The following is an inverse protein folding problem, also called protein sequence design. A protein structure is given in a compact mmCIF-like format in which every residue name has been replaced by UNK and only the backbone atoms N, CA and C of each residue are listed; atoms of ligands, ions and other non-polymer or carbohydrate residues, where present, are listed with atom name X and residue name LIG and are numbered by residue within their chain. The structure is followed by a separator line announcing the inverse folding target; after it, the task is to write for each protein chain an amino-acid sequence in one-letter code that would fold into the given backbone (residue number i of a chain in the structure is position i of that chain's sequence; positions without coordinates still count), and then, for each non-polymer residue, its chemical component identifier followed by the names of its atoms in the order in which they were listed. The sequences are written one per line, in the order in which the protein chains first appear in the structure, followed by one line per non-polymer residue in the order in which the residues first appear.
data_IF_227897254106
#
_entry.id   IF_227897254106
#
_cell.length_a   1.000
_cell.length_b   1.000
_cell.length_c   1.000
_cell.angle_alpha   90.00
_cell.angle_beta   90.00
_cell.angle_gamma   90.00
#
_symmetry.space_group_name_H-M   'P 1'
#
loop_
_entity.id
_entity.type
_entity.pdbx_description
1 polymer ?
#
# COMPACT_ATOMS: atom_id res chain seq x y z
N UNK A 1 9.76 14.99 -4.23
CA UNK A 1 8.37 13.81 -4.77
C UNK A 1 7.71 14.44 -6.04
N UNK A 2 7.31 15.67 -6.27
CA UNK A 2 5.92 16.25 -8.08
C UNK A 2 6.95 15.41 -9.11
N UNK A 3 7.80 15.67 -9.06
CA UNK A 3 8.83 15.25 -10.36
C UNK A 3 9.01 14.00 -10.13
N UNK A 4 9.24 13.34 -9.36
CA UNK A 4 9.58 11.83 -9.17
C UNK A 4 8.21 10.68 -9.81
N UNK A 5 7.31 11.75 -9.05
CA UNK A 5 5.90 10.88 -9.57
C UNK A 5 5.24 10.98 -11.34
N UNK A 6 5.51 12.50 -11.61
CA UNK A 6 5.42 12.71 -12.62
C UNK A 6 6.47 11.38 -13.93
N UNK A 7 7.43 11.75 -13.43
CA UNK A 7 8.53 11.15 -13.96
C UNK A 7 7.69 9.02 -13.83
N UNK A 8 7.38 8.35 -13.00
CA UNK A 8 6.97 7.45 -12.65
C UNK A 8 5.46 6.80 -13.67
N UNK A 9 4.67 8.53 -13.36
CA UNK A 9 3.46 8.23 -14.42
C UNK A 9 3.87 7.96 -15.63
N UNK A 10 5.04 8.23 -16.39
CA UNK A 10 4.97 7.96 -17.24
C UNK A 10 5.91 6.32 -17.79
N UNK A 11 5.54 5.51 -17.06
CA UNK A 11 5.65 3.84 -16.94
C UNK A 11 7.73 3.64 -16.96
N UNK A 12 8.19 4.20 -16.30
CA UNK A 12 9.75 3.60 -16.95
C UNK A 12 9.80 2.87 -16.68
N UNK A 13 10.98 1.77 -17.20
CA UNK A 13 11.91 0.62 -16.59
C UNK A 13 12.88 0.85 -15.60
N UNK A 14 13.20 -0.27 -15.27
CA UNK A 14 14.30 0.11 -14.00
C UNK A 14 15.36 0.85 -14.52
N UNK A 15 15.57 1.63 -13.33
CA UNK A 15 17.38 2.56 -13.86
C UNK A 15 17.66 3.85 -12.62
N UNK A 16 18.25 4.63 -13.21
CA UNK A 16 18.56 6.03 -12.67
C UNK A 16 16.87 6.54 -12.77
N UNK A 17 17.03 7.32 -11.53
CA UNK A 17 15.71 8.92 -11.64
C UNK A 17 17.06 9.79 -12.31
N UNK A 18 16.30 10.25 -13.31
CA UNK A 18 16.72 11.10 -14.38
C UNK A 18 17.59 12.54 -13.50
N UNK A 19 17.02 12.88 -13.01
CA UNK A 19 17.54 14.59 -11.72
C UNK A 19 18.38 14.11 -10.90
N UNK A 20 19.62 14.78 -11.30
CA UNK A 20 21.07 14.01 -10.32
C UNK A 20 20.80 15.12 -8.62
N UNK A 21 20.19 15.87 -9.13
CA UNK A 21 19.95 17.18 -7.84
C UNK A 21 18.72 16.25 -6.98
N UNK A 22 18.08 15.52 -7.46
CA UNK A 22 16.91 14.96 -6.41
C UNK A 22 17.36 13.73 -5.79
N UNK A 23 16.60 13.80 -4.71
CA UNK A 23 17.45 12.50 -3.48
C UNK A 23 16.79 11.22 -4.02
N UNK A 24 16.90 10.98 -4.60
CA UNK A 24 16.57 9.48 -5.75
C UNK A 24 17.14 9.14 -6.34
N UNK A 25 17.91 8.03 -6.29
CA UNK A 25 19.15 7.65 -6.94
C UNK A 25 18.60 6.33 -8.16
N UNK A 26 17.63 5.17 -7.74
CA UNK A 26 17.20 4.21 -8.52
C UNK A 26 15.98 3.70 -8.25
N UNK A 27 15.26 3.40 -9.53
CA UNK A 27 13.82 2.80 -9.43
C UNK A 27 13.94 1.41 -10.34
N UNK A 28 12.93 0.61 -9.39
CA UNK A 28 12.79 -0.80 -9.77
C UNK A 28 11.43 -0.63 -10.40
N UNK A 29 10.65 -1.58 -11.21
CA UNK A 29 9.58 -1.75 -11.27
C UNK A 29 9.19 -3.53 -10.97
N UNK A 30 8.31 -3.06 -9.57
CA UNK A 30 7.81 -4.35 -9.15
C UNK A 30 6.91 -5.53 -9.72
N UNK A 31 6.70 -6.43 -10.43
CA UNK A 31 6.38 -7.35 -11.05
C UNK A 31 5.10 -8.33 -10.22
N UNK A 32 4.28 -8.66 -10.49
CA UNK A 32 3.30 -10.16 -9.80
C UNK A 32 1.92 -8.90 -9.51
N UNK A 33 1.90 -8.15 -9.85
CA UNK A 33 0.52 -7.17 -9.58
C UNK A 33 -0.46 -7.03 -10.24
N UNK A 34 -1.76 -7.74 -10.38
CA UNK A 34 -2.85 -7.55 -11.79
C UNK A 34 -3.12 -6.27 -12.24
N UNK A 35 -3.20 -5.43 -10.55
CA UNK A 35 -4.06 -4.22 -10.32
C UNK A 35 -3.36 -2.87 -10.37
N UNK A 36 -2.39 -2.94 -10.21
CA UNK A 36 -1.15 -1.70 -10.02
C UNK A 36 -0.09 -1.99 -10.47
N UNK A 37 0.41 -0.51 -11.04
CA UNK A 37 1.83 -0.46 -11.45
C UNK A 37 2.67 0.14 -10.12
N UNK A 38 3.41 -0.77 -9.73
CA UNK A 38 4.48 -0.53 -8.88
C UNK A 38 5.79 -0.49 -8.50
N UNK A 39 6.27 0.87 -7.84
CA UNK A 39 7.81 0.75 -8.16
C UNK A 39 8.47 0.79 -6.92
N UNK A 40 9.65 0.20 -6.57
CA UNK A 40 10.54 0.88 -5.27
C UNK A 40 11.10 1.78 -6.17
N UNK A 41 11.64 3.00 -5.32
CA UNK A 41 12.57 3.89 -5.27
C UNK A 41 13.30 4.18 -4.53
N UNK A 42 14.65 4.25 -4.40
CA UNK A 42 15.76 4.02 -3.64
C UNK A 42 16.41 5.45 -3.76
N UNK A 43 16.56 6.19 -2.26
CA UNK A 43 16.99 7.59 -2.06
C UNK A 43 17.60 7.97 -0.95
N UNK A 44 18.04 8.84 -0.41
CA UNK A 44 18.84 9.18 0.65
C UNK A 44 18.30 9.16 2.06
N UNK A 45 16.86 9.51 1.77
CA UNK A 45 15.81 9.00 3.08
C UNK A 45 15.04 7.70 3.25
N UNK A 46 16.02 6.86 3.09
CA UNK A 46 15.20 5.68 2.65
C UNK A 46 14.32 5.36 1.26
N UNK A 47 14.22 3.84 1.37
CA UNK A 47 13.28 3.29 0.21
C UNK A 47 11.60 3.45 0.29
N UNK A 48 11.00 3.81 -0.83
CA UNK A 48 9.69 4.11 -0.91
C UNK A 48 9.10 3.06 -2.12
N UNK A 49 7.83 2.62 -1.65
CA UNK A 49 7.26 1.68 -2.34
C UNK A 49 6.16 3.30 -2.64
N UNK A 50 6.42 3.01 -4.51
CA UNK A 50 5.30 3.96 -4.94
C UNK A 50 4.59 3.15 -5.69
N UNK A 51 2.56 3.20 -5.30
CA UNK A 51 1.91 2.45 -6.26
C UNK A 51 0.80 3.52 -6.94
N UNK A 52 0.48 2.63 -8.35
CA UNK A 52 -0.41 3.83 -8.88
C UNK A 52 -1.63 2.43 -9.12
N UNK A 53 -2.63 2.76 -8.22
CA UNK A 53 -3.53 2.36 -8.77
C UNK A 53 -4.93 2.15 -9.17
N UNK A 54 -5.58 1.28 -9.98
CA UNK A 54 -6.73 1.25 -10.49
C UNK A 54 -7.70 2.51 -10.51
N UNK A 55 -7.81 3.24 -11.31
CA UNK A 55 -9.45 4.30 -11.00
C UNK A 55 -10.70 3.80 -10.99
N UNK A 56 -10.91 3.36 -9.71
CA UNK A 56 -12.79 2.48 -9.78
C UNK A 56 -13.39 2.82 -8.27
N UNK A 57 -14.45 2.41 -8.25
CA UNK A 57 -15.38 2.72 -7.29
C UNK A 57 -14.80 2.24 -6.04
N UNK A 58 -13.68 1.44 -6.05
CA UNK A 58 -13.25 0.81 -4.82
C UNK A 58 -12.31 1.65 -4.36
N UNK A 59 -11.81 2.77 -4.76
CA UNK A 59 -11.27 3.84 -3.85
C UNK A 59 -9.82 3.04 -3.74
N UNK A 60 -9.12 2.56 -4.13
CA UNK A 60 -8.05 1.68 -3.71
C UNK A 60 -7.03 2.62 -2.99
N UNK A 61 -6.36 3.55 -3.57
CA UNK A 61 -5.05 4.00 -3.11
C UNK A 61 -5.46 4.78 -1.37
N UNK A 62 -7.09 5.44 -1.91
CA UNK A 62 -7.27 6.17 -0.64
C UNK A 62 -7.58 4.70 0.42
N UNK A 63 -8.35 3.84 0.30
CA UNK A 63 -8.15 3.20 1.16
C UNK A 63 -6.99 2.01 1.73
N UNK A 64 -5.87 2.18 1.25
CA UNK A 64 -4.81 1.83 1.50
C UNK A 64 -3.99 3.00 2.47
N UNK A 65 -4.28 4.07 2.09
CA UNK A 65 -3.49 5.03 2.82
C UNK A 65 -4.37 5.30 4.12
N UNK A 66 -5.50 5.47 4.12
CA UNK A 66 -6.16 5.02 5.22
C UNK A 66 -6.08 4.49 6.05
N UNK A 67 -6.12 2.67 5.74
CA UNK A 67 -5.59 1.68 6.64
C UNK A 67 -4.28 1.86 7.00
N UNK A 68 -3.09 2.25 6.67
CA UNK A 68 -1.65 2.86 6.91
C UNK A 68 -1.86 3.16 7.98
N UNK A 69 -2.37 4.70 7.79
CA UNK A 69 -2.21 5.55 8.78
C UNK A 69 -3.33 5.17 9.86
N UNK A 70 -4.08 4.40 9.86
CA UNK A 70 -4.89 3.70 11.33
C UNK A 70 -3.81 2.91 11.88
N UNK A 71 -3.35 1.79 11.03
CA UNK A 71 -2.17 1.15 11.92
C UNK A 71 -1.50 1.85 12.36
N UNK A 72 -0.55 3.49 11.68
CA UNK A 72 0.45 4.03 12.46
C UNK A 72 0.27 4.70 13.52
N UNK A 73 -1.15 4.93 13.91
CA UNK A 73 -1.98 6.15 14.56
C UNK A 73 -2.05 5.05 16.11
N UNK A 74 -1.79 4.17 15.94
CA UNK A 74 -1.88 2.83 16.94
C UNK A 74 -0.14 2.51 17.44
N UNK A 75 0.68 3.09 16.92
CA UNK A 75 2.00 2.53 17.01
C UNK A 75 2.32 1.52 16.84
N UNK A 76 2.19 0.75 16.06
CA UNK A 76 2.22 -0.76 15.29
C UNK A 76 3.26 -0.60 14.11
N UNK A 77 4.51 -1.12 14.34
CA UNK A 77 5.14 -0.99 13.39
C UNK A 77 5.31 -2.62 12.36
N UNK A 78 4.25 -2.52 11.86
CA UNK A 78 3.88 -4.02 11.16
C UNK A 78 3.72 -3.77 9.80
N UNK A 79 2.97 -2.24 9.30
CA UNK A 79 2.92 -1.95 8.22
C UNK A 79 4.04 -1.03 8.13
N UNK A 80 4.24 -0.90 6.30
CA UNK A 80 4.94 0.56 5.89
C UNK A 80 4.50 2.11 6.36
N UNK A 81 5.04 3.00 6.28
CA UNK A 81 4.68 4.34 6.89
C UNK A 81 3.73 4.77 5.77
N UNK A 82 2.39 5.37 5.83
CA UNK A 82 2.16 6.27 4.48
C UNK A 82 2.80 7.49 4.54
N UNK A 83 2.80 8.02 3.19
CA UNK A 83 3.46 9.35 3.16
C UNK A 83 2.72 10.15 2.14
N UNK A 84 2.47 9.63 1.63
CA UNK A 84 1.56 10.30 0.62
C UNK A 84 0.38 9.97 -0.37
N UNK A 85 -0.82 10.48 -0.29
CA UNK A 85 -2.04 10.10 -1.39
C UNK A 85 -2.24 11.15 -2.38
N UNK A 86 -2.09 11.19 -3.35
CA UNK A 86 -2.69 11.88 -4.68
C UNK A 86 -3.70 11.20 -5.39
N UNK A 87 -4.93 11.53 -5.15
CA UNK A 87 -6.10 11.06 -6.39
C UNK A 87 -6.80 11.80 -7.72
N UNK A 88 -5.84 12.87 -7.50
CA UNK A 88 -5.99 13.86 -8.56
C UNK A 88 -5.43 14.24 -9.85
N UNK A 89 -3.61 13.94 -9.74
CA UNK A 89 -2.49 14.48 -10.69
C UNK A 89 -2.32 13.34 -11.65
N UNK A 90 -2.94 12.56 -11.30
CA UNK A 90 -2.75 11.24 -12.86
C UNK A 90 -3.68 10.76 -13.08
N UNK A 91 -3.39 9.61 -14.06
CA UNK A 91 -4.69 9.21 -14.83
C UNK A 91 -5.12 7.71 -13.80
N UNK A 92 -4.11 7.51 -12.92
CA UNK A 92 -4.09 6.11 -11.29
C UNK A 92 -3.71 7.00 -10.34
N UNK A 93 -5.03 6.65 -9.46
CA UNK A 93 -4.02 7.01 -8.05
C UNK A 93 -3.35 6.68 -7.60
N UNK A 94 -2.43 7.63 -6.76
CA UNK A 94 -0.81 6.87 -6.50
C UNK A 94 -0.78 7.29 -4.72
N UNK A 95 -0.29 6.09 -3.95
CA UNK A 95 0.04 6.22 -2.68
C UNK A 95 1.66 5.56 -2.75
N UNK A 96 2.22 6.55 -2.05
CA UNK A 96 3.13 6.71 -1.59
C UNK A 96 3.45 6.28 -0.18
N UNK A 97 4.35 5.45 0.00
CA UNK A 97 4.45 4.61 1.46
C UNK A 97 6.23 4.36 1.43
N UNK A 98 6.52 3.89 3.07
CA UNK A 98 7.83 3.63 3.11
C UNK A 98 8.12 2.24 2.85
N UNK A 99 9.38 1.85 2.51
CA UNK A 99 9.43 0.46 2.05
C UNK A 99 9.74 -0.45 3.67
N UNK A 100 9.29 -1.40 2.91
CA UNK A 100 9.55 -2.30 4.90
C UNK A 100 10.51 -3.65 3.91
N UNK A 101 11.87 -3.30 4.92
CA UNK A 101 13.22 -4.22 4.29
C UNK A 101 12.63 -5.59 4.68
N UNK A 102 12.78 -6.86 3.52
CA UNK A 102 12.65 -8.01 4.47
C UNK A 102 12.33 -8.81 2.71
N UNK A 103 12.98 -10.21 3.25
CA UNK A 103 12.51 -11.24 2.43
C UNK A 103 11.00 -11.85 1.98
N UNK A 104 10.00 -11.51 1.25
CA UNK A 104 9.22 -11.80 0.85
C UNK A 104 9.14 -13.70 0.87
N UNK A 105 8.79 -14.52 1.56
CA UNK A 105 8.46 -16.28 1.24
C UNK A 105 7.42 -16.30 1.06
N UNK A 106 7.29 -17.28 0.54
CA UNK A 106 5.86 -18.44 0.20
C UNK A 106 6.11 -19.72 0.82
N UNK A 107 7.14 -19.76 2.03
CA UNK A 107 7.31 -20.92 2.84
C UNK A 107 6.60 -20.73 4.04
N UNK A 108 5.52 -21.18 4.57
CA UNK A 108 5.22 -20.36 6.20
C UNK A 108 6.02 -20.60 7.16
N UNK A 109 5.80 -20.19 8.73
CA UNK A 109 6.43 -19.77 9.25
C UNK A 109 6.69 -21.23 9.46
N UNK A 110 7.98 -21.71 10.04
CA UNK A 110 8.86 -23.19 10.15
C UNK A 110 8.40 -23.31 11.53
N UNK A 111 8.47 -22.49 12.26
CA UNK A 111 8.47 -22.40 14.37
C UNK A 111 7.87 -22.12 14.84
N UNK A 112 7.47 -22.82 15.96
CA UNK A 112 6.21 -22.41 16.59
C UNK A 112 6.34 -21.13 17.43
N UNK A 113 8.05 -19.89 17.40
CA UNK A 113 7.91 -18.90 17.89
C UNK A 113 7.73 -18.15 16.46
N UNK A 114 7.78 -18.29 15.49
CA UNK A 114 7.47 -17.48 13.99
C UNK A 114 6.35 -17.45 14.16
N UNK A 115 5.27 -18.62 14.04
CA UNK A 115 4.05 -18.86 14.50
C UNK A 115 3.06 -17.82 15.14
N UNK A 116 4.00 -17.89 16.27
CA UNK A 116 3.15 -17.21 17.53
C UNK A 116 3.97 -15.53 17.29
N UNK A 117 4.78 -15.26 16.49
CA UNK A 117 4.39 -13.68 16.04
C UNK A 117 3.71 -12.95 15.46
N UNK A 118 2.94 -14.19 14.06
CA UNK A 118 2.52 -14.24 13.01
C UNK A 118 0.96 -13.34 13.52
N UNK A 119 0.60 -14.68 14.78
CA UNK A 119 -0.44 -14.64 15.70
C UNK A 119 -0.71 -13.10 16.56
N UNK A 120 0.51 -12.71 17.23
CA UNK A 120 0.41 -11.41 17.92
C UNK A 120 0.46 -10.52 16.72
N UNK A 121 1.17 -10.35 15.58
CA UNK A 121 0.53 -9.23 14.96
C UNK A 121 -1.36 -9.15 14.22
N UNK A 122 -1.49 -10.42 13.77
CA UNK A 122 -2.74 -10.40 13.74
C UNK A 122 -3.82 -9.88 14.85
N UNK A 123 -3.49 -10.13 15.65
CA UNK A 123 -4.21 -9.77 17.27
C UNK A 123 -3.73 -8.63 17.30
N UNK A 124 -2.64 -8.10 17.32
CA UNK A 124 -2.73 -6.23 17.54
C UNK A 124 -3.53 -5.47 16.28
N UNK A 125 -3.47 -6.02 14.72
CA UNK A 125 -4.15 -5.26 13.69
C UNK A 125 -5.91 -5.43 14.43
N UNK A 126 -6.31 -6.75 14.52
CA UNK A 126 -7.47 -6.69 14.99
C UNK A 126 -8.35 -5.81 16.41
N UNK A 127 -7.02 -5.02 17.14
CA UNK A 127 -7.59 -4.00 17.89
C UNK A 127 -7.95 -2.78 17.25
N UNK A 128 -7.53 -2.21 16.22
CA UNK A 128 -7.94 -1.21 15.31
C UNK A 128 -9.34 -1.46 14.80
N UNK A 129 -10.21 -0.74 15.57
CA UNK A 129 -11.48 -0.52 15.00
C UNK A 129 -11.85 1.25 14.91
N UNK A 130 -13.38 1.26 14.41
CA UNK A 130 -13.43 2.72 13.70
C UNK A 130 -13.72 3.08 15.44
N UNK A 131 -14.31 2.75 16.22
CA UNK A 131 -14.25 3.42 17.55
C UNK A 131 -12.90 3.84 18.53
N UNK A 132 -11.98 3.13 17.83
CA UNK A 132 -10.30 3.43 18.98
C UNK A 132 -9.28 4.00 17.59
N UNK A 133 -9.98 4.41 16.76
CA UNK A 133 -8.71 5.17 15.38
C UNK A 133 -9.37 6.79 15.00
N UNK A 134 -8.06 7.43 15.23
CA UNK A 134 -8.80 9.09 14.66
C UNK A 134 -9.18 8.85 13.18
N UNK A 135 -8.88 8.11 12.33
CA UNK A 135 -8.52 7.92 10.91
C UNK A 135 -9.78 7.78 10.40
N UNK A 136 -10.97 8.14 9.70
CA UNK A 136 -12.06 7.85 9.06
C UNK A 136 -11.84 7.42 7.96
N UNK A 137 -11.94 5.72 8.23
CA UNK A 137 -11.82 4.68 6.94
C UNK A 137 -13.02 4.64 6.16
N UNK A 138 -12.45 4.75 5.14
CA UNK A 138 -13.66 4.54 3.91
C UNK A 138 -14.27 3.05 3.60
N UNK A 139 -15.52 3.21 3.22
CA UNK A 139 -16.54 2.14 3.03
C UNK A 139 -15.91 1.34 2.44
N UNK A 140 -15.58 0.20 2.82
CA UNK A 140 -15.26 -0.74 2.08
C UNK A 140 -16.62 -1.35 0.36
N UNK A 141 -16.69 -1.42 -0.63
CA UNK A 141 -16.82 -1.90 -1.10
C UNK A 141 -16.71 -3.28 -1.71
N UNK A 142 -17.56 -4.68 -1.46
CA UNK A 142 -17.34 -6.23 -2.00
C UNK A 142 -18.31 -5.95 -3.19
N UNK A 143 -17.68 -6.28 -4.06
CA UNK A 143 -18.27 -5.96 -5.59
C UNK A 143 -18.92 -7.64 -5.60
N UNK A 144 -20.12 -8.00 -5.27
CA UNK A 144 -21.12 -8.71 -5.82
C UNK A 144 -20.68 -8.82 -7.06
N UNK A 145 -20.77 -10.15 -7.98
CA UNK A 145 -20.83 -10.35 -9.12
C UNK A 145 -22.50 -10.14 -9.96
N UNK A 146 -22.92 -10.50 -8.88
CA UNK A 146 -24.42 -10.65 -9.82
C UNK A 146 -25.81 -10.29 -8.11
N UNK A 147 -27.10 -9.49 -8.67
CA UNK A 147 -27.83 -9.54 -7.69
C UNK A 147 -28.29 -10.22 -6.90
N UNK A 148 -28.95 -11.43 -7.18
CA UNK A 148 -28.84 -13.10 -6.94
C UNK A 148 -27.86 -13.17 -5.69
N UNK A 149 -26.80 -13.05 -5.84
CA UNK A 149 -26.03 -13.17 -4.72
C UNK A 149 -25.74 -12.53 -3.48
N UNK A 150 -26.35 -10.86 -3.59
CA UNK A 150 -26.35 -10.32 -2.14
C UNK A 150 -27.62 -10.62 -1.79
N UNK A 151 -28.72 -11.02 -2.29
CA UNK A 151 -29.86 -11.28 -1.75
C UNK A 151 -30.19 -12.32 -0.83
N UNK A 152 -29.23 -13.08 -1.27
CA UNK A 152 -29.78 -14.78 -0.18
C UNK A 152 -28.61 -14.78 1.28
N UNK A 153 -27.97 -13.76 0.86
CA UNK A 153 -27.14 -13.85 2.56
C UNK A 153 -27.62 -12.71 3.28
N UNK A 154 -28.82 -11.75 2.98
CA UNK A 154 -28.80 -11.01 3.92
C UNK A 154 -30.18 -11.41 4.76
N UNK A 155 -30.78 -12.74 4.41
CA UNK A 155 -31.53 -13.33 5.22
C UNK A 155 -30.71 -14.01 6.28
#
# INVERSE_FOLDING_TARGET
MKKLLDYLATGPEDGRFPDPNAPYHTLQKIGGGANNILYKVSGDAGDLAVKFTLRDGRNRARREFQALQAIQAHGLAIAPEPILLDESSYAQPVVVQSWLEGEVTAVPPQTDADWHKLVQHHVSLRQIRPENTPVKLAMGVVNFNGLADGLAQMQ
#
